data_IF_743536215701
#
_entry.id   IF_743536215701
#
_cell.length_a   1.000
_cell.length_b   1.000
_cell.length_c   1.000
_cell.angle_alpha   90.00
_cell.angle_beta   90.00
_cell.angle_gamma   90.00
#
_symmetry.space_group_name_H-M   'P 1'
#
loop_
_entity.id
_entity.type
_entity.pdbx_description
1 polymer ?
#
# COMPACT_ATOMS: atom_id res chain seq x y z
N UNK A 1 18.52 0.77 -24.48
CA UNK A 1 19.72 0.54 -23.56
C UNK A 1 18.96 -0.96 -22.90
N UNK A 2 19.90 -1.62 -22.56
CA UNK A 2 19.67 -3.32 -22.19
C UNK A 2 19.43 -2.67 -20.55
N UNK A 3 18.32 -3.12 -20.22
CA UNK A 3 17.78 -2.85 -18.62
C UNK A 3 18.82 -4.23 -17.69
N UNK A 4 19.70 -3.42 -17.47
CA UNK A 4 21.12 -4.16 -16.26
C UNK A 4 20.48 -4.01 -14.98
N UNK A 5 19.09 -4.28 -14.17
CA UNK A 5 18.78 -4.30 -12.98
C UNK A 5 18.35 -6.01 -12.84
N UNK A 6 18.53 -6.20 -11.27
CA UNK A 6 17.36 -7.34 -10.80
C UNK A 6 16.17 -6.48 -10.76
N UNK A 7 14.96 -7.46 -11.35
CA UNK A 7 13.66 -7.25 -11.02
C UNK A 7 13.15 -7.54 -9.99
N UNK A 8 14.04 -8.07 -8.76
CA UNK A 8 13.93 -8.69 -7.71
C UNK A 8 13.90 -7.53 -6.76
N UNK A 9 14.95 -6.43 -6.41
CA UNK A 9 15.72 -5.43 -6.06
C UNK A 9 15.64 -4.15 -6.73
N UNK A 10 15.80 -4.02 -7.80
CA UNK A 10 16.02 -2.99 -8.60
C UNK A 10 17.62 -2.60 -8.80
N UNK A 11 18.50 -3.31 -7.91
CA UNK A 11 19.99 -2.92 -8.12
C UNK A 11 20.47 -3.17 -9.16
N UNK A 12 21.65 -2.64 -9.53
CA UNK A 12 22.35 -3.36 -10.78
C UNK A 12 22.93 -5.02 -10.34
N UNK A 13 22.86 -5.23 -11.09
CA UNK A 13 22.92 -7.43 -11.13
C UNK A 13 22.92 -7.98 -12.52
N UNK A 14 24.45 -8.55 -12.68
CA UNK A 14 25.30 -9.68 -14.03
C UNK A 14 24.40 -11.05 -13.98
N UNK A 15 23.42 -11.38 -12.69
CA UNK A 15 23.46 -13.16 -12.13
C UNK A 15 22.26 -12.47 -11.84
N UNK A 16 21.58 -14.37 -12.34
CA UNK A 16 20.23 -14.98 -12.20
C UNK A 16 20.41 -16.14 -11.54
N UNK A 17 20.20 -16.65 -10.04
CA UNK A 17 19.43 -15.48 -9.42
C UNK A 17 19.96 -14.23 -8.96
N UNK A 18 19.99 -13.41 -8.61
CA UNK A 18 20.49 -12.09 -8.20
C UNK A 18 21.24 -12.52 -6.86
N UNK A 19 22.53 -12.12 -6.90
CA UNK A 19 23.58 -12.11 -5.63
C UNK A 19 23.34 -11.32 -4.60
N UNK A 20 22.59 -10.69 -4.43
CA UNK A 20 22.07 -9.49 -3.82
C UNK A 20 20.18 -9.56 -3.00
N UNK A 21 19.66 -10.40 -3.60
CA UNK A 21 18.43 -10.55 -3.03
C UNK A 21 17.48 -12.17 -3.01
N UNK A 22 18.54 -12.38 -3.75
CA UNK A 22 18.33 -13.93 -4.70
C UNK A 22 17.48 -14.60 -5.44
N UNK A 23 16.84 -13.07 -5.83
CA UNK A 23 15.60 -13.27 -6.84
C UNK A 23 15.90 -13.94 -7.92
N UNK A 24 14.99 -14.85 -8.48
CA UNK A 24 15.27 -15.64 -9.69
C UNK A 24 14.22 -15.55 -10.39
N UNK A 25 14.58 -14.61 -11.55
CA UNK A 25 13.95 -14.09 -12.75
C UNK A 25 12.92 -15.28 -13.80
N UNK A 26 13.64 -16.07 -13.88
CA UNK A 26 13.32 -17.76 -14.55
C UNK A 26 12.10 -18.72 -13.47
N UNK A 27 12.18 -18.33 -12.49
CA UNK A 27 11.43 -18.79 -11.22
C UNK A 27 10.64 -17.50 -10.23
N UNK A 28 10.14 -16.92 -11.32
CA UNK A 28 9.32 -15.80 -10.47
C UNK A 28 8.06 -16.60 -8.99
N UNK A 29 8.35 -16.32 -8.09
CA UNK A 29 7.89 -16.46 -7.13
C UNK A 29 6.68 -15.77 -6.97
N UNK A 30 5.53 -15.58 -8.05
CA UNK A 30 4.68 -14.47 -8.21
C UNK A 30 3.14 -14.67 -8.66
N UNK A 31 2.13 -14.33 -8.38
CA UNK A 31 0.66 -14.75 -8.77
C UNK A 31 0.52 -14.61 -10.39
N UNK A 32 0.06 -15.93 -10.78
CA UNK A 32 0.07 -15.94 -12.18
C UNK A 32 -0.93 -14.72 -13.19
N UNK A 33 -1.31 -13.84 -12.10
CA UNK A 33 -2.09 -12.92 -12.75
C UNK A 33 -1.60 -11.31 -12.93
N UNK A 34 -0.44 -11.50 -11.95
CA UNK A 34 0.51 -10.52 -11.91
C UNK A 34 1.08 -9.89 -13.24
N UNK A 35 1.33 -8.57 -13.48
CA UNK A 35 2.31 -8.07 -14.74
C UNK A 35 3.21 -9.09 -15.09
N UNK A 36 3.67 -9.52 -15.76
CA UNK A 36 4.86 -9.48 -16.52
C UNK A 36 6.14 -8.89 -16.01
N UNK A 37 7.07 -9.54 -15.59
CA UNK A 37 8.60 -8.90 -14.92
C UNK A 37 8.92 -7.80 -16.33
N UNK A 38 9.90 -7.09 -16.33
CA UNK A 38 10.31 -6.08 -17.35
C UNK A 38 8.79 -5.28 -18.09
N UNK A 39 7.71 -5.66 -17.93
CA UNK A 39 6.78 -4.57 -18.37
C UNK A 39 7.31 -2.94 -17.99
N UNK A 40 6.85 -2.23 -19.19
CA UNK A 40 7.25 -0.63 -18.92
C UNK A 40 5.68 -0.10 -19.20
N UNK A 41 5.46 0.39 -17.56
CA UNK A 41 4.13 1.05 -17.80
C UNK A 41 4.72 2.58 -18.33
N UNK A 42 3.43 3.48 -18.51
CA UNK A 42 4.10 5.30 -19.50
C UNK A 42 4.84 5.34 -19.97
N UNK A 43 5.81 4.02 -20.65
CA UNK A 43 6.76 4.47 -21.82
C UNK A 43 7.83 4.35 -20.47
N UNK A 44 7.72 4.56 -19.48
CA UNK A 44 9.22 4.86 -18.42
C UNK A 44 9.28 4.25 -17.09
N UNK A 45 8.05 3.46 -16.69
CA UNK A 45 8.35 2.29 -14.93
C UNK A 45 8.26 0.88 -15.74
N UNK A 46 9.83 0.74 -15.49
CA UNK A 46 10.22 -0.86 -15.75
C UNK A 46 9.27 -1.61 -14.44
N UNK A 47 8.55 -2.25 -14.47
CA UNK A 47 8.19 -3.32 -13.29
C UNK A 47 8.75 -4.54 -12.95
N UNK A 48 8.74 -4.86 -11.58
CA UNK A 48 10.14 -5.99 -11.05
C UNK A 48 9.02 -6.55 -10.75
N UNK A 49 9.02 -7.59 -9.43
CA UNK A 49 8.50 -8.35 -8.38
C UNK A 49 7.61 -7.78 -7.63
N UNK A 50 6.32 -8.87 -7.29
CA UNK A 50 5.08 -8.35 -6.42
C UNK A 50 5.92 -8.15 -5.27
N UNK A 51 5.51 -6.95 -4.78
CA UNK A 51 6.19 -6.57 -3.12
C UNK A 51 4.58 -7.55 -2.17
N UNK A 52 3.23 -6.93 -2.73
CA UNK A 52 2.30 -7.45 -1.86
C UNK A 52 0.97 -7.70 -2.59
N UNK A 53 0.09 -8.24 -2.22
CA UNK A 53 -1.46 -7.76 -2.58
C UNK A 53 -2.32 -7.48 -1.65
N UNK A 54 -3.72 -6.89 -2.18
CA UNK A 54 -4.63 -6.19 -1.25
C UNK A 54 -5.59 -6.91 -1.39
N UNK A 55 -6.97 -7.14 -1.04
CA UNK A 55 -8.24 -6.92 -1.83
C UNK A 55 -8.40 -6.56 -2.91
N UNK A 56 -7.48 -5.35 -3.50
CA UNK A 56 -7.83 -4.41 -4.48
C UNK A 56 -7.17 -4.04 -5.33
N UNK A 57 -5.39 -4.48 -5.08
CA UNK A 57 -4.56 -4.03 -5.99
C UNK A 57 -2.87 -5.31 -5.53
N UNK A 58 -2.61 -4.92 -6.21
CA UNK A 58 -1.14 -5.63 -6.69
C UNK A 58 -0.10 -4.38 -6.59
N UNK A 59 1.06 -4.83 -5.66
CA UNK A 59 1.98 -3.94 -5.44
C UNK A 59 3.28 -4.58 -6.33
N UNK A 60 3.78 -3.69 -6.68
CA UNK A 60 4.99 -4.19 -7.21
C UNK A 60 6.12 -3.30 -6.71
N UNK A 61 7.20 -3.84 -6.96
CA UNK A 61 8.56 -3.49 -7.10
C UNK A 61 8.76 -2.71 -8.46
N UNK A 62 8.93 -1.09 -8.90
CA UNK A 62 9.54 -0.52 -9.92
C UNK A 62 11.04 0.25 -10.30
N UNK A 63 10.99 0.36 -11.27
CA UNK A 63 12.26 1.26 -11.68
C UNK A 63 11.56 2.58 -12.52
N UNK A 64 12.15 3.59 -12.21
CA UNK A 64 12.10 5.07 -13.39
C UNK A 64 12.99 5.58 -13.77
N UNK A 65 13.06 5.16 -15.45
CA UNK A 65 13.94 5.32 -15.97
C UNK A 65 14.30 6.29 -16.47
N UNK A 66 13.28 7.29 -16.07
CA UNK A 66 13.87 8.88 -16.77
C UNK A 66 14.38 9.94 -15.52
N UNK A 67 14.27 9.19 -13.80
CA UNK A 67 14.75 9.85 -12.97
C UNK A 67 15.94 8.49 -12.25
N UNK A 68 16.22 7.85 -12.63
CA UNK A 68 16.81 6.70 -12.53
C UNK A 68 16.54 6.33 -10.78
N UNK A 69 15.58 5.66 -10.35
CA UNK A 69 15.37 5.35 -8.51
C UNK A 69 14.06 4.42 -8.98
N UNK A 70 14.14 3.44 -7.76
CA UNK A 70 13.32 2.26 -7.53
C UNK A 70 11.98 3.72 -7.32
N UNK A 71 10.87 2.87 -7.22
CA UNK A 71 9.69 3.24 -7.22
C UNK A 71 8.60 1.77 -6.66
N UNK A 72 7.58 2.24 -5.85
CA UNK A 72 6.43 1.13 -5.87
C UNK A 72 5.45 1.61 -6.47
N UNK A 73 5.13 0.82 -7.42
CA UNK A 73 3.75 0.74 -8.39
C UNK A 73 2.35 -0.18 -7.87
N UNK A 74 1.35 0.46 -7.43
CA UNK A 74 -0.01 0.25 -6.57
C UNK A 74 -0.43 -0.08 -8.17
N UNK A 75 -1.08 -0.97 -8.52
CA UNK A 75 -2.16 -1.63 -9.66
C UNK A 75 -3.55 -2.19 -8.80
N UNK A 76 -4.58 -1.24 -9.45
CA UNK A 76 -6.01 -1.63 -9.18
C UNK A 76 -6.61 -2.80 -9.66
N UNK A 77 -6.42 -3.75 -9.20
CA UNK A 77 -6.91 -5.58 -9.29
C UNK A 77 -7.81 -5.96 -8.40
N UNK A 78 -9.53 -5.47 -8.45
CA UNK A 78 -10.18 -5.67 -7.30
C UNK A 78 -10.45 -7.65 -7.59
N UNK A 79 -9.73 -8.14 -6.77
CA UNK A 79 -10.23 -9.54 -6.46
C UNK A 79 -11.55 -10.12 -6.84
N UNK A 80 -11.83 -11.35 -7.85
CA UNK A 80 -12.79 -11.64 -8.22
C UNK A 80 -13.81 -11.02 -8.97
N UNK A 81 -12.63 -9.54 -9.26
CA UNK A 81 -13.96 -9.01 -10.67
C UNK A 81 -13.43 -8.87 -11.61
N UNK A 82 -11.83 -9.53 -11.55
CA UNK A 82 -10.81 -9.32 -12.86
C UNK A 82 -10.09 -10.45 -12.97
N UNK A 83 -9.81 -10.86 -14.09
CA UNK A 83 -8.53 -11.90 -14.08
C UNK A 83 -7.34 -11.48 -15.16
N UNK A 84 -6.76 -11.80 -15.27
CA UNK A 84 -5.04 -11.81 -16.05
C UNK A 84 -4.55 -12.59 -16.57
N UNK A 85 -4.72 -12.96 -18.13
CA UNK A 85 -4.06 -14.11 -19.00
C UNK A 85 -2.73 -13.98 -18.58
N UNK A 86 -2.07 -15.50 -18.26
CA UNK A 86 -0.58 -15.58 -18.21
C UNK A 86 0.00 -14.75 -19.32
N UNK A 87 1.25 -13.82 -18.68
CA UNK A 87 2.01 -13.18 -20.03
C UNK A 87 1.48 -11.74 -20.73
N UNK A 88 0.05 -11.77 -20.14
CA UNK A 88 -0.45 -10.37 -20.52
C UNK A 88 -0.59 -9.02 -20.00
N UNK A 89 -0.82 -8.40 -20.22
CA UNK A 89 -0.48 -7.08 -19.62
C UNK A 89 -1.78 -6.80 -19.27
N UNK A 90 -3.09 -7.29 -20.17
CA UNK A 90 -4.48 -6.11 -20.16
C UNK A 90 -4.99 -6.56 -19.07
N UNK A 91 -6.19 -6.40 -18.81
CA UNK A 91 -7.07 -6.89 -17.80
C UNK A 91 -8.25 -7.43 -18.62
N UNK A 92 -8.83 -8.62 -17.69
CA UNK A 92 -10.08 -8.97 -18.17
C UNK A 92 -11.30 -8.92 -17.06
N UNK A 93 -12.95 -7.78 -17.46
CA UNK A 93 -13.42 -7.72 -16.49
C UNK A 93 -13.97 -8.79 -16.75
N UNK A 94 -14.84 -9.04 -15.82
CA UNK A 94 -15.32 -10.12 -15.80
C UNK A 94 -17.22 -9.16 -16.17
N UNK A 95 -18.28 -9.54 -16.46
CA UNK A 95 -19.17 -9.04 -17.12
C UNK A 95 -20.59 -9.24 -16.08
N UNK A 96 -20.36 -9.30 -14.80
CA UNK A 96 -20.90 -9.46 -13.69
C UNK A 96 -21.08 -7.60 -13.47
N UNK A 97 -22.67 -7.18 -12.73
CA UNK A 97 -22.45 -5.94 -12.15
C UNK A 97 -22.41 -5.18 -11.32
N UNK A 98 -21.23 -6.43 -10.19
CA UNK A 98 -20.60 -6.12 -9.36
C UNK A 98 -18.95 -5.78 -9.93
N UNK A 99 -18.53 -6.24 -10.85
CA UNK A 99 -17.41 -6.19 -11.74
C UNK A 99 -17.32 -4.93 -12.55
N UNK A 100 -18.65 -4.00 -13.18
CA UNK A 100 -18.64 -2.85 -14.04
C UNK A 100 -19.06 -1.59 -13.31
N UNK A 101 -19.53 -2.03 -11.70
CA UNK A 101 -19.35 -1.41 -10.67
C UNK A 101 -17.78 -1.04 -10.43
N UNK A 102 -17.36 -2.16 -10.25
CA UNK A 102 -15.81 -2.15 -9.78
C UNK A 102 -14.99 -1.24 -10.84
N UNK A 103 -14.98 -1.59 -12.09
CA UNK A 103 -14.28 -0.83 -13.50
C UNK A 103 -14.58 0.69 -13.55
N UNK A 104 -16.15 0.79 -13.45
CA UNK A 104 -16.08 2.58 -13.19
C UNK A 104 -15.80 3.04 -11.77
N UNK A 105 -16.74 2.86 -11.32
CA UNK A 105 -16.58 3.74 -9.23
C UNK A 105 -15.44 2.84 -9.27
N UNK A 106 -15.44 1.70 -9.36
CA UNK A 106 -13.84 1.50 -8.33
C UNK A 106 -12.41 2.29 -8.96
N UNK A 107 -12.57 2.21 -9.57
CA UNK A 107 -11.25 2.61 -10.60
C UNK A 107 -10.83 4.19 -10.34
N UNK A 108 -12.07 4.86 -10.43
CA UNK A 108 -12.25 6.44 -10.11
C UNK A 108 -12.21 6.73 -8.39
N UNK A 109 -12.54 5.49 -8.03
CA UNK A 109 -11.97 5.69 -6.00
C UNK A 109 -11.11 5.50 -5.91
N UNK A 110 -10.48 4.66 -6.56
CA UNK A 110 -8.57 4.26 -6.34
C UNK A 110 -7.96 5.52 -6.65
N UNK A 111 -8.26 6.29 -7.83
CA UNK A 111 -7.41 7.41 -8.44
C UNK A 111 -7.95 8.85 -7.05
N UNK A 112 -9.14 8.71 -7.15
CA UNK A 112 -9.69 9.90 -6.46
C UNK A 112 -9.18 9.82 -4.87
N UNK A 113 -8.79 8.74 -4.53
CA UNK A 113 -8.19 8.06 -2.80
C UNK A 113 -6.54 8.51 -2.94
N UNK A 114 -5.77 7.89 -4.24
CA UNK A 114 -4.84 8.71 -4.39
C UNK A 114 -4.71 9.86 -4.96
N UNK A 115 -5.26 10.93 -5.32
CA UNK A 115 -5.56 12.27 -5.39
C UNK A 115 -5.08 13.07 -4.34
N UNK A 116 -5.73 12.29 -3.35
CA UNK A 116 -6.24 13.00 -1.85
C UNK A 116 -4.39 12.67 -0.79
N UNK A 117 -3.98 11.50 -1.54
CA UNK A 117 -2.33 11.63 -0.62
C UNK A 117 -1.78 12.42 -1.08
N UNK A 118 -1.71 13.01 -2.37
CA UNK A 118 -0.88 14.23 -3.13
C UNK A 118 -1.44 15.26 -2.47
N UNK A 119 -2.26 15.64 -1.22
CA UNK A 119 -2.56 16.58 -0.31
C UNK A 119 -1.40 16.79 0.35
N UNK A 120 -1.19 15.77 1.04
CA UNK A 120 -0.41 15.78 2.52
C UNK A 120 1.05 14.38 2.40
N UNK A 121 1.29 14.77 0.97
CA UNK A 121 2.70 13.93 0.79
C UNK A 121 4.28 14.60 0.83
N UNK A 122 3.89 15.95 1.19
CA UNK A 122 5.09 17.18 2.11
C UNK A 122 4.63 16.68 3.72
N UNK A 123 3.89 15.46 3.96
CA UNK A 123 4.22 15.55 5.08
C UNK A 123 5.28 14.85 5.90
N UNK A 124 6.24 15.15 6.36
CA UNK A 124 7.46 14.39 7.09
C UNK A 124 6.83 12.87 7.52
N UNK A 125 7.56 11.54 6.83
CA UNK A 125 6.50 10.45 7.37
C UNK A 125 5.41 10.11 6.59
N UNK A 126 4.97 10.57 5.38
CA UNK A 126 3.96 9.64 5.13
C UNK A 126 4.99 9.62 3.47
N UNK A 127 4.15 8.54 3.09
CA UNK A 127 4.58 7.78 1.78
C UNK A 127 4.63 9.17 0.43
N UNK A 128 5.54 9.57 -0.62
CA UNK A 128 4.96 10.30 -1.37
C UNK A 128 4.22 9.81 -2.62
N UNK A 129 3.27 9.65 -3.46
CA UNK A 129 3.05 9.54 -4.99
C UNK A 129 3.60 10.44 -6.00
N UNK A 130 4.20 9.73 -6.70
CA UNK A 130 4.95 10.51 -7.65
C UNK A 130 4.27 10.59 -8.88
N UNK A 131 3.46 9.54 -9.49
CA UNK A 131 2.25 9.75 -10.40
C UNK A 131 0.85 8.90 -10.36
N UNK A 132 -0.14 8.97 -10.86
CA UNK A 132 -1.13 8.28 -11.66
C UNK A 132 -1.65 8.21 -12.81
N UNK A 133 -1.99 7.33 -13.60
CA UNK A 133 -2.40 7.23 -14.79
C UNK A 133 -3.27 5.43 -14.93
N UNK A 134 -4.05 5.85 -16.07
CA UNK A 134 -4.87 4.34 -16.69
C UNK A 134 -3.59 4.20 -18.02
N UNK A 135 -3.81 2.44 -17.68
CA UNK A 135 -3.04 1.62 -18.79
C UNK A 135 -3.65 0.14 -18.55
N UNK A 136 -3.77 -0.62 -19.96
CA UNK A 136 -3.70 -1.98 -19.50
C UNK A 136 -5.16 -2.16 -18.59
N UNK A 137 -6.33 -1.16 -19.20
CA UNK A 137 -7.69 -1.45 -18.66
C UNK A 137 -7.94 -1.16 -17.34
N UNK A 138 -6.71 -0.52 -16.20
CA UNK A 138 -7.14 -0.35 -15.50
C UNK A 138 -6.23 0.56 -15.03
N UNK A 139 -6.14 1.06 -13.53
CA UNK A 139 -5.38 2.37 -12.68
C UNK A 139 -3.89 1.78 -12.31
N UNK A 140 -2.82 2.24 -11.82
CA UNK A 140 -1.51 3.00 -11.26
C UNK A 140 -1.43 3.58 -10.26
N UNK A 141 -0.57 3.87 -9.14
CA UNK A 141 -0.33 4.88 -8.50
C UNK A 141 1.35 4.00 -8.41
N UNK A 142 1.58 5.53 -8.88
CA UNK A 142 3.59 5.90 -8.37
C UNK A 142 3.39 5.90 -7.67
N UNK A 143 4.44 5.35 -6.29
CA UNK A 143 4.83 5.99 -4.95
C UNK A 143 6.59 5.99 -4.69
N UNK A 144 6.95 6.86 -3.93
CA UNK A 144 8.77 6.36 -3.69
C UNK A 144 8.32 5.48 -3.36
N UNK A 145 9.87 4.49 -3.37
CA UNK A 145 9.72 3.26 -2.62
C UNK A 145 10.29 3.89 -1.69
N UNK A 146 10.42 3.17 -0.36
CA UNK A 146 10.39 3.11 0.99
C UNK A 146 11.46 1.80 0.97
N UNK A 147 12.76 2.40 1.45
CA UNK A 147 13.86 1.25 1.97
C UNK A 147 13.91 0.60 3.12
N UNK A 148 13.17 -0.93 3.81
CA UNK A 148 13.33 -0.68 5.15
C UNK A 148 12.26 -2.16 5.29
N UNK A 149 11.82 -2.37 6.48
CA UNK A 149 10.84 -3.31 6.67
C UNK A 149 9.96 -3.22 6.88
N UNK A 150 8.58 -3.57 7.31
CA UNK A 150 7.33 -3.56 7.73
C UNK A 150 7.18 -3.39 9.42
N UNK A 151 6.70 -3.05 10.15
CA UNK A 151 6.52 -2.95 11.48
C UNK A 151 6.35 -4.65 12.07
N UNK A 152 5.00 -4.89 10.89
CA UNK A 152 4.85 -6.62 11.30
C UNK A 152 5.85 -7.62 10.86
N UNK A 153 6.52 -7.21 9.80
CA UNK A 153 8.23 -8.29 9.55
C UNK A 153 9.09 -7.74 10.52
N UNK A 154 9.23 -7.15 11.22
CA UNK A 154 9.98 -6.49 12.58
C UNK A 154 9.48 -7.42 13.73
N UNK A 155 8.49 -7.52 14.03
CA UNK A 155 7.81 -7.90 15.34
C UNK A 155 7.48 -9.52 14.81
N UNK A 156 7.66 -9.94 13.90
CA UNK A 156 7.39 -11.73 13.32
C UNK A 156 8.90 -12.14 13.71
N UNK A 157 9.99 -11.16 13.28
CA UNK A 157 11.53 -11.52 13.54
C UNK A 157 11.84 -11.39 14.92
N UNK A 158 12.03 -10.24 15.87
CA UNK A 158 12.32 -10.18 16.99
C UNK A 158 11.63 -10.19 18.18
N UNK A 159 9.82 -10.57 17.79
CA UNK A 159 8.97 -10.26 18.99
C UNK A 159 8.90 -9.11 19.46
N UNK A 160 7.77 -8.73 20.35
CA UNK A 160 7.58 -7.72 21.07
C UNK A 160 8.68 -6.87 21.31
N UNK A 161 8.34 -5.50 20.88
CA UNK A 161 9.10 -4.23 21.50
C UNK A 161 9.02 -4.05 23.06
N UNK A 162 10.21 -3.31 23.79
CA UNK A 162 10.08 -2.69 24.66
C UNK A 162 9.09 -0.78 24.23
N UNK A 163 8.94 -0.28 25.69
CA UNK A 163 8.18 0.71 25.45
C UNK A 163 9.25 2.11 24.72
N UNK A 164 10.27 1.87 25.16
CA UNK A 164 11.31 2.95 24.79
C UNK A 164 11.12 2.82 23.67
N UNK A 165 11.79 1.38 22.63
CA UNK A 165 11.69 1.02 21.19
C UNK A 165 9.96 1.13 20.68
N UNK A 166 9.43 1.14 20.99
CA UNK A 166 7.62 1.28 20.51
C UNK A 166 7.60 3.10 20.30
N UNK A 167 7.84 3.61 21.38
CA UNK A 167 8.02 5.36 21.56
C UNK A 167 8.70 5.99 20.21
N UNK A 168 10.08 5.27 20.05
CA UNK A 168 10.52 6.24 19.07
C UNK A 168 10.11 5.77 17.59
N UNK A 169 9.48 4.87 17.46
CA UNK A 169 8.29 4.24 16.11
C UNK A 169 7.33 4.91 16.32
N UNK A 170 6.48 5.54 17.84
CA UNK A 170 5.36 5.89 17.21
C UNK A 170 4.88 7.31 17.53
N UNK A 171 6.12 7.63 18.08
CA UNK A 171 5.86 9.69 18.17
C UNK A 171 6.26 10.10 17.12
N UNK A 172 6.92 9.54 15.51
CA UNK A 172 7.13 10.96 14.49
C UNK A 172 5.50 10.65 13.89
N UNK A 173 5.03 8.85 14.07
CA UNK A 173 4.03 8.47 13.37
C UNK A 173 2.77 9.35 13.74
N UNK A 174 2.54 9.83 15.31
CA UNK A 174 1.75 10.37 15.80
C UNK A 174 1.42 12.04 15.26
N UNK A 175 3.12 12.56 15.65
CA UNK A 175 3.01 13.83 14.50
C UNK A 175 2.32 14.29 13.27
N UNK A 176 3.04 13.13 12.08
CA UNK A 176 2.47 12.75 11.10
C UNK A 176 1.08 13.03 10.52
N UNK A 177 0.33 11.56 11.43
CA UNK A 177 -1.34 11.84 11.77
C UNK A 177 -1.88 13.35 11.89
N UNK A 178 -1.02 13.59 13.37
CA UNK A 178 -1.77 14.91 13.49
C UNK A 178 -1.88 16.10 12.60
N UNK A 179 -1.20 16.08 11.37
CA UNK A 179 -0.81 16.96 10.07
C UNK A 179 -1.77 16.96 9.35
N UNK A 180 -2.10 14.89 9.05
CA UNK A 180 -2.60 14.71 8.16
C UNK A 180 -4.28 14.81 8.45
N UNK A 181 -4.97 14.80 9.71
CA UNK A 181 -5.98 15.18 10.09
C UNK A 181 -6.15 16.36 9.84
N UNK A 182 -5.46 17.25 10.19
CA UNK A 182 -5.14 18.90 9.84
C UNK A 182 -5.61 19.22 8.43
N UNK A 183 -5.13 18.24 7.74
CA UNK A 183 -5.80 18.62 6.63
C UNK A 183 -6.62 17.81 5.97
N UNK A 184 -7.60 17.50 6.57
CA UNK A 184 -9.22 16.99 7.02
C UNK A 184 -8.93 15.65 6.30
N UNK A 185 -8.15 14.84 6.24
CA UNK A 185 -8.03 13.25 6.21
C UNK A 185 -8.03 12.45 7.05
N UNK A 186 -8.69 11.17 7.27
CA UNK A 186 -8.35 10.49 7.80
C UNK A 186 -7.56 8.89 7.74
N UNK A 187 -6.87 8.07 7.49
CA UNK A 187 -6.37 7.02 7.12
C UNK A 187 -6.90 5.93 6.92
N UNK A 188 -7.85 5.26 8.19
CA UNK A 188 -8.22 4.02 8.35
C UNK A 188 -7.89 2.95 7.95
N UNK A 189 -6.99 2.72 8.24
CA UNK A 189 -5.90 1.79 7.83
C UNK A 189 -4.53 1.49 8.41
N UNK A 190 -4.48 2.16 9.74
CA UNK A 190 -3.11 2.15 10.43
C UNK A 190 -2.99 0.39 11.10
N UNK A 191 -2.12 -0.14 10.62
CA UNK A 191 -1.92 -1.39 11.42
C UNK A 191 -0.29 -1.42 11.04
N UNK A 192 0.55 -2.12 11.70
CA UNK A 192 1.73 -2.87 11.67
C UNK A 192 2.21 -3.23 10.15
N UNK A 193 1.59 -3.61 9.09
CA UNK A 193 1.70 -3.54 7.95
C UNK A 193 1.70 -2.50 7.05
N UNK A 194 1.30 -1.28 7.56
CA UNK A 194 1.50 0.11 7.09
C UNK A 194 2.56 0.90 7.45
N UNK A 195 3.36 0.57 8.45
CA UNK A 195 4.43 1.31 9.01
C UNK A 195 5.69 0.61 8.63
N UNK A 196 6.38 1.28 7.77
CA UNK A 196 7.59 1.23 7.08
C UNK A 196 8.57 1.45 8.37
N UNK A 197 9.49 0.52 9.04
CA UNK A 197 10.68 0.70 9.09
C UNK A 197 11.79 1.22 8.23
N UNK A 198 12.67 2.49 8.33
CA UNK A 198 13.01 2.57 7.20
C UNK A 198 14.43 2.04 7.70
N UNK A 199 15.75 2.39 6.40
CA UNK A 199 17.20 1.92 6.76
C UNK A 199 18.33 3.06 7.62
N UNK A 200 17.27 3.98 7.31
CA UNK A 200 18.13 5.35 7.97
C UNK A 200 17.39 5.34 9.27
N UNK A 201 16.41 4.37 10.04
CA UNK A 201 15.82 4.80 11.47
C UNK A 201 14.59 5.30 11.42
N UNK A 202 14.36 6.28 10.11
CA UNK A 202 12.88 6.87 10.58
C UNK A 202 11.51 5.86 9.97
N UNK A 203 10.54 6.59 10.35
CA UNK A 203 9.11 5.62 10.03
C UNK A 203 8.34 6.73 8.81
N UNK A 204 7.96 5.06 8.20
CA UNK A 204 6.92 6.03 7.27
C UNK A 204 5.70 5.19 7.31
N UNK A 205 4.75 6.15 6.94
CA UNK A 205 3.32 5.71 6.98
C UNK A 205 2.34 5.58 5.35
N UNK A 206 2.42 4.27 5.29
CA UNK A 206 2.04 4.06 3.79
C UNK A 206 0.51 3.74 3.73
N UNK A 207 0.57 3.37 2.37
CA UNK A 207 -0.80 3.20 1.73
C UNK A 207 -2.01 4.07 2.74
N UNK A 208 -2.55 5.11 2.46
CA UNK A 208 -3.40 6.15 2.34
C UNK A 208 -4.97 5.42 1.30
N UNK A 209 -4.50 4.90 1.57
CA UNK A 209 -5.59 3.70 0.17
C UNK A 209 -7.02 4.05 0.96
N UNK A 210 -7.14 4.01 1.84
CA UNK A 210 -8.19 4.11 2.89
C UNK A 210 -9.37 5.18 3.22
N UNK A 211 -8.16 6.40 2.66
CA UNK A 211 -8.43 7.60 3.37
C UNK A 211 -9.74 8.25 3.18
N UNK A 212 -10.36 8.84 3.84
CA UNK A 212 -11.75 9.78 3.41
C UNK A 212 -11.06 10.76 4.01
N UNK A 213 -11.90 11.86 2.85
CA UNK A 213 -11.95 13.43 3.05
C UNK A 213 -12.98 13.95 4.03
N UNK A 214 -13.02 14.46 5.16
CA UNK A 214 -13.99 14.69 5.79
C UNK A 214 -14.66 16.12 5.25
N UNK A 215 -14.17 16.69 4.66
CA UNK A 215 -15.04 17.84 3.70
C UNK A 215 -15.98 17.43 2.78
N UNK A 216 -16.37 16.09 2.18
CA UNK A 216 -16.75 15.55 1.51
C UNK A 216 -17.68 14.87 2.10
N UNK A 217 -18.99 15.32 2.11
CA UNK A 217 -20.08 14.48 2.63
C UNK A 217 -20.44 13.29 1.64
N UNK A 218 -19.80 12.46 1.46
CA UNK A 218 -20.41 11.35 0.44
C UNK A 218 -20.92 10.02 1.39
N UNK A 219 -22.48 10.30 0.99
CA UNK A 219 -22.87 9.06 1.29
C UNK A 219 -22.65 7.51 0.87
N UNK A 220 -21.36 7.93 -0.29
CA UNK A 220 -21.23 6.32 -0.82
C UNK A 220 -19.88 6.48 -0.14
N UNK A 221 -20.31 4.58 0.16
CA UNK A 221 -18.75 3.76 1.17
C UNK A 221 -17.91 4.19 0.19
N UNK A 222 -16.86 5.18 0.45
CA UNK A 222 -15.47 4.37 0.76
C UNK A 222 -15.42 3.04 0.60
N UNK A 223 -14.47 2.20 0.45
CA UNK A 223 -14.48 0.87 -0.05
C UNK A 223 -13.79 0.63 1.92
N UNK A 224 -15.25 -0.06 2.60
CA UNK A 224 -14.75 -0.41 4.33
C UNK A 224 -13.58 -1.65 3.93
N UNK A 225 -12.78 -1.27 4.44
CA UNK A 225 -11.57 -2.37 4.95
C UNK A 225 -11.53 -2.39 5.96
N UNK A 226 -12.34 -2.93 7.40
CA UNK A 226 -12.08 -3.37 8.37
C UNK A 226 -11.16 -4.16 8.64
N UNK A 227 -10.20 -4.06 9.74
CA UNK A 227 -9.07 -5.20 9.70
C UNK A 227 -9.32 -5.56 11.25
N UNK A 228 -9.57 -7.04 11.40
CA UNK A 228 -9.60 -7.45 12.45
C UNK A 228 -8.80 -6.75 13.43
N UNK A 229 -9.05 -6.99 14.64
CA UNK A 229 -8.44 -6.09 15.79
C UNK A 229 -7.55 -4.70 15.74
N UNK A 230 -7.42 -4.21 14.65
CA UNK A 230 -7.32 -2.67 14.15
C UNK A 230 -8.02 -1.79 13.84
N UNK A 231 -9.30 -2.40 13.48
CA UNK A 231 -10.38 -0.76 13.07
C UNK A 231 -11.40 -1.72 14.32
N UNK A 232 -11.54 -0.10 14.68
CA UNK A 232 -12.65 0.79 15.34
C UNK A 232 -14.52 0.20 14.67
N UNK A 233 -15.62 0.13 15.64
CA UNK A 233 -16.55 -0.40 15.58
C UNK A 233 -16.94 0.37 14.33
N UNK A 234 -17.09 1.52 14.21
CA UNK A 234 -17.30 2.36 13.06
C UNK A 234 -17.07 2.00 11.61
N UNK A 235 -16.05 1.18 11.78
CA UNK A 235 -15.37 0.47 10.01
C UNK A 235 -15.87 -0.32 10.52
N UNK A 236 -16.46 -1.20 11.08
CA UNK A 236 -17.68 -2.46 10.49
C UNK A 236 -19.38 -2.38 10.33
N UNK A 237 -19.75 -1.30 10.58
CA UNK A 237 -21.01 -0.51 10.10
C UNK A 237 -20.97 0.21 8.60
N UNK A 238 -22.21 0.35 8.06
CA UNK A 238 -22.34 1.37 6.78
C UNK A 238 -22.64 2.16 6.93
N UNK A 239 -23.12 2.80 8.47
CA UNK A 239 -23.77 4.24 8.94
C UNK A 239 -22.30 4.65 9.74
N UNK A 240 -21.17 4.11 9.49
CA UNK A 240 -19.89 4.62 10.61
C UNK A 240 -19.75 5.94 10.31
N UNK A 241 -19.45 6.34 11.30
CA UNK A 241 -18.65 8.02 11.09
C UNK A 241 -17.18 8.01 11.71
N UNK A 242 -16.46 7.41 10.37
CA UNK A 242 -15.20 7.82 10.46
C UNK A 242 -14.69 9.11 10.94
N UNK A 243 -13.55 9.19 11.69
CA UNK A 243 -13.18 10.77 11.91
C UNK A 243 -11.57 10.10 12.51
N UNK A 244 -10.90 11.43 12.79
CA UNK A 244 -9.81 11.18 13.40
C UNK A 244 -9.66 10.08 14.52
N UNK A 245 -10.57 10.05 15.74
CA UNK A 245 -10.55 8.83 16.45
C UNK A 245 -10.55 7.55 15.95
N UNK A 246 -10.83 7.32 14.66
CA UNK A 246 -10.87 5.82 13.91
C UNK A 246 -9.19 5.73 14.33
N UNK A 247 -8.39 6.40 13.56
CA UNK A 247 -6.83 6.51 13.39
C UNK A 247 -6.42 6.27 14.40
N UNK A 248 -6.77 7.07 15.94
CA UNK A 248 -6.69 7.34 17.48
C UNK A 248 -6.59 5.30 17.73
N UNK A 249 -7.82 5.15 17.73
CA UNK A 249 -8.11 3.60 17.91
C UNK A 249 -7.14 2.77 17.24
N UNK A 250 -7.07 2.85 15.67
CA UNK A 250 -6.44 1.82 15.00
C UNK A 250 -4.44 2.29 15.66
N UNK A 251 -4.04 3.16 15.80
CA UNK A 251 -2.84 3.52 16.01
C UNK A 251 -2.45 2.57 18.01
N UNK A 252 -3.80 3.23 18.86
CA UNK A 252 -3.41 2.43 20.01
C UNK A 252 -3.63 0.41 19.84
N UNK A 253 -4.29 0.37 19.20
CA UNK A 253 -4.33 -1.10 19.14
C UNK A 253 -3.16 -1.87 18.43
N UNK A 254 -2.43 -0.85 17.57
CA UNK A 254 -1.49 -1.03 16.64
C UNK A 254 0.11 -0.85 17.96
N UNK A 255 0.04 -0.09 18.52
CA UNK A 255 0.78 -0.12 19.93
C UNK A 255 0.49 -1.07 20.63
N UNK A 256 -0.43 -1.84 21.22
CA UNK A 256 -0.90 -2.84 21.43
C UNK A 256 -0.13 -4.06 21.05
N UNK A 257 -0.22 -4.26 19.70
CA UNK A 257 0.13 -5.44 18.91
C UNK A 257 1.80 -5.27 19.56
N UNK A 258 2.23 -4.16 19.28
CA UNK A 258 3.66 -3.92 19.41
C UNK A 258 3.89 -4.48 20.44
N UNK A 259 3.76 -3.94 21.57
CA UNK A 259 4.21 -4.48 22.83
C UNK A 259 4.04 -5.50 23.80
N UNK A 260 3.02 -6.39 23.06
CA UNK A 260 2.49 -7.60 23.66
C UNK A 260 2.65 -8.68 22.62
N UNK A 261 2.74 -8.59 21.66
CA UNK A 261 2.94 -9.87 20.34
C UNK A 261 1.01 -10.06 20.01
N UNK A 262 0.20 -9.60 21.17
CA UNK A 262 -0.88 -10.16 20.45
C UNK A 262 -1.81 -9.45 19.96
N UNK A 263 -2.89 -9.88 19.29
CA UNK A 263 -3.85 -9.10 18.53
C UNK A 263 -4.99 -8.53 19.38
N UNK A 264 -5.14 -7.41 19.50
CA UNK A 264 -6.18 -7.28 20.27
C UNK A 264 -7.81 -7.24 19.51
N UNK A 265 -8.38 -7.54 20.58
CA UNK A 265 -9.77 -8.26 20.80
C UNK A 265 -10.77 -7.31 19.20
N UNK A 266 -11.27 -7.97 18.50
CA UNK A 266 -12.22 -7.65 17.49
C UNK A 266 -13.23 -5.97 18.22
N UNK A 267 -13.18 -5.21 17.37
CA UNK A 267 -14.11 -3.92 18.41
C UNK A 267 -16.07 -4.58 17.87
N UNK A 268 -15.69 -6.07 17.43
CA UNK A 268 -17.35 -6.37 17.02
C UNK A 268 -17.47 -7.24 18.30
N UNK A 269 -16.69 -7.80 18.66
CA UNK A 269 -16.80 -9.14 20.08
C UNK A 269 -17.18 -8.33 21.07
#
# INVERSE_FOLDING_TARGET
>A
MEFNRCLGCMEPSQGNPCSRCGFDSQRPSGMEYALPLSTILAGKYVVGRVLGQGGFGITYIGWDLALERKVAIKEYYPSGQVSRSQGTRNLTWYTTEQANAARKSGMEMFLKEARKMVKVDNIPGIVRVLELFQENGTAYIVMEFVEGETLKARLQKTGPLSWSQAKTIFEPVVHAMAQVHRAGLVHRDLSPDNLMLTTDGSVKVLDLGAAKDLSVNSGASSMQVAKSGFSPLEQYTQRGNSGPWTDVYAMAATIYYTLTGKLPPNAVD
#
